data_IF_127415687964
#
_entry.id   IF_127415687964
#
_cell.length_a   1.000
_cell.length_b   1.000
_cell.length_c   1.000
_cell.angle_alpha   90.00
_cell.angle_beta   90.00
_cell.angle_gamma   90.00
#
_symmetry.space_group_name_H-M   'P 1'
#
loop_
_entity.id
_entity.type
_entity.pdbx_description
1 polymer ?
#
# COMPACT_ATOMS: atom_id res chain seq x y z
N UNK A 1 -26.75 -6.27 1.77
CA UNK A 1 -26.51 -7.17 1.29
C UNK A 1 -25.34 -7.26 1.06
N UNK A 2 -24.92 -8.34 1.85
CA UNK A 2 -23.43 -8.75 2.79
C UNK A 2 -23.16 -10.00 1.48
N UNK A 3 -21.98 -10.22 0.38
CA UNK A 3 -22.17 -10.95 -0.77
C UNK A 3 -21.29 -12.47 0.40
N UNK A 4 -22.37 -13.77 0.45
CA UNK A 4 -22.12 -14.90 0.96
C UNK A 4 -20.95 -15.43 0.96
N UNK A 5 -19.86 -15.45 -0.14
CA UNK A 5 -18.77 -16.00 -0.29
C UNK A 5 -17.32 -15.01 -0.56
N UNK A 6 -17.58 -13.85 0.09
CA UNK A 6 -16.36 -13.09 0.16
C UNK A 6 -15.23 -13.63 0.92
N UNK A 7 -15.00 -14.02 2.53
CA UNK A 7 -14.50 -14.87 3.33
C UNK A 7 -13.66 -15.75 2.07
N UNK A 8 -14.69 -17.00 1.70
CA UNK A 8 -14.34 -17.92 1.01
C UNK A 8 -13.34 -17.59 -0.37
N UNK A 9 -13.71 -16.54 -1.09
CA UNK A 9 -12.79 -16.06 -2.22
C UNK A 9 -11.64 -15.41 -1.73
N UNK A 10 -11.66 -14.90 -0.42
CA UNK A 10 -10.19 -13.83 -0.13
C UNK A 10 -9.57 -15.26 0.41
N UNK A 11 -9.98 -15.88 1.28
CA UNK A 11 -9.03 -17.08 1.44
C UNK A 11 -8.53 -18.33 0.83
N UNK A 12 -9.08 -18.15 -0.28
CA UNK A 12 -8.75 -19.02 -1.43
C UNK A 12 -7.95 -17.97 -2.23
N UNK A 13 -7.86 -16.87 -2.76
CA UNK A 13 -6.70 -16.14 -3.82
C UNK A 13 -5.51 -15.81 -2.09
N UNK A 14 -5.86 -15.65 -1.19
CA UNK A 14 -4.71 -15.88 -0.48
C UNK A 14 -3.95 -16.52 -0.55
N UNK A 15 -4.64 -18.10 -0.15
CA UNK A 15 -3.68 -19.00 -0.45
C UNK A 15 -3.06 -19.64 -1.57
N UNK A 16 -3.98 -19.27 -2.87
CA UNK A 16 -3.44 -19.43 -4.12
C UNK A 16 -1.69 -18.65 -4.01
N UNK A 17 -2.24 -16.96 -3.79
CA UNK A 17 -0.76 -16.11 -3.93
C UNK A 17 0.44 -16.77 -3.13
N UNK A 18 -0.50 -17.36 -1.48
CA UNK A 18 1.17 -17.75 -0.79
C UNK A 18 1.89 -18.99 -1.03
N UNK A 19 1.02 -19.84 -1.61
CA UNK A 19 1.32 -20.87 -2.19
C UNK A 19 2.63 -20.60 -3.34
N UNK A 20 2.04 -19.89 -4.19
CA UNK A 20 2.87 -19.67 -5.69
C UNK A 20 4.00 -18.82 -5.52
N UNK A 21 3.91 -17.99 -4.08
CA UNK A 21 5.40 -16.94 -3.52
C UNK A 21 6.05 -18.42 -2.92
N UNK A 22 5.71 -19.50 -3.07
CA UNK A 22 6.80 -20.65 -2.10
C UNK A 22 7.25 -21.34 -3.04
N UNK A 23 6.75 -21.68 -4.62
CA UNK A 23 6.64 -22.58 -5.20
C UNK A 23 7.41 -21.88 -6.69
N UNK A 24 7.25 -21.02 -7.06
CA UNK A 24 7.72 -20.16 -8.07
C UNK A 24 8.43 -18.84 -7.50
N UNK A 25 9.81 -18.65 -8.20
CA UNK A 25 10.60 -17.55 -7.85
C UNK A 25 10.20 -16.42 -8.88
N UNK A 26 9.76 -16.73 -10.02
CA UNK A 26 8.95 -15.89 -11.46
C UNK A 26 7.56 -15.21 -10.97
N UNK A 27 6.99 -15.91 -10.01
CA UNK A 27 5.20 -15.31 -9.95
C UNK A 27 5.09 -14.04 -9.56
N UNK A 28 5.87 -13.72 -8.26
CA UNK A 28 6.17 -12.01 -8.14
C UNK A 28 7.38 -11.93 -8.15
N UNK A 29 7.63 -11.02 -8.94
CA UNK A 29 9.49 -10.18 -9.13
C UNK A 29 9.35 -9.01 -8.25
N UNK A 30 10.58 -8.50 -7.67
CA UNK A 30 10.37 -6.72 -7.53
C UNK A 30 10.04 -5.67 -7.92
N UNK A 31 10.06 -6.32 -9.58
CA UNK A 31 9.29 -5.24 -10.39
C UNK A 31 7.50 -5.26 -10.86
N UNK A 32 7.04 -6.07 -9.83
CA UNK A 32 5.97 -6.42 -9.95
C UNK A 32 5.21 -5.51 -9.19
N UNK A 33 5.65 -5.41 -8.01
CA UNK A 33 5.11 -4.12 -6.72
C UNK A 33 6.68 -3.25 -6.67
N UNK A 34 5.96 -1.87 -6.18
CA UNK A 34 6.46 -0.84 -5.42
C UNK A 34 7.74 -1.81 -4.48
N UNK A 35 9.25 -1.46 -4.40
CA UNK A 35 9.75 -1.36 -2.95
C UNK A 35 10.52 -0.90 -2.64
N UNK A 36 11.20 -0.87 -1.60
CA UNK A 36 12.10 -0.07 -0.77
C UNK A 36 13.25 -0.15 -0.57
N UNK A 37 13.81 0.50 -1.39
CA UNK A 37 15.98 0.62 -1.81
C UNK A 37 16.18 1.19 -0.30
N UNK A 38 16.49 0.50 1.00
CA UNK A 38 16.64 1.46 2.26
C UNK A 38 18.32 1.76 2.08
N UNK A 39 18.94 1.38 0.98
CA UNK A 39 20.54 1.71 1.23
C UNK A 39 20.56 3.17 0.44
N UNK A 40 19.69 3.11 -1.22
CA UNK A 40 19.20 4.80 -1.94
C UNK A 40 18.62 5.35 -1.44
N UNK A 41 17.86 4.85 -0.28
CA UNK A 41 16.51 5.69 0.41
C UNK A 41 15.44 6.38 -0.90
N UNK A 42 15.47 5.21 -1.53
CA UNK A 42 14.67 5.34 -2.57
C UNK A 42 13.05 4.43 -2.78
N UNK A 43 11.65 4.74 -3.29
CA UNK A 43 11.28 4.22 -3.45
C UNK A 43 10.98 3.78 -5.05
N UNK A 44 11.39 2.67 -5.37
CA UNK A 44 11.54 2.03 -6.66
C UNK A 44 9.98 1.27 -7.14
N UNK A 45 9.54 2.32 -8.31
CA UNK A 45 7.75 1.73 -8.61
C UNK A 45 7.95 0.85 -9.25
N UNK A 46 7.02 0.17 -9.20
CA UNK A 46 6.19 -1.66 -9.68
C UNK A 46 6.04 -0.97 -11.10
N UNK A 47 6.39 -2.31 -11.76
CA UNK A 47 5.63 -1.79 -13.62
C UNK A 47 3.92 -2.05 -13.47
N UNK A 48 3.28 -2.72 -12.88
CA UNK A 48 2.02 -1.34 -12.78
C UNK A 48 1.88 -0.37 -12.82
N UNK A 49 2.15 0.42 -12.08
CA UNK A 49 1.95 1.62 -12.04
C UNK A 49 2.45 2.50 -13.52
N UNK A 50 3.29 2.17 -14.58
CA UNK A 50 3.53 2.51 -15.84
C UNK A 50 1.96 1.65 -16.56
N UNK A 51 2.13 0.07 -16.41
CA UNK A 51 1.02 0.02 -17.10
C UNK A 51 -0.31 -0.75 -16.88
N UNK A 52 -0.67 0.39 -15.90
CA UNK A 52 -2.30 0.95 -15.81
C UNK A 52 -2.53 1.93 -16.44
N UNK A 53 -1.56 2.80 -16.45
CA UNK A 53 -1.71 4.11 -17.58
C UNK A 53 -2.05 3.76 -18.51
N UNK A 54 -1.97 2.97 -19.52
CA UNK A 54 -2.24 2.51 -20.48
C UNK A 54 -3.32 1.51 -20.58
N UNK A 55 -3.47 0.30 -19.27
CA UNK A 55 -4.36 -0.91 -19.54
C UNK A 55 -5.49 -0.31 -18.64
N UNK A 56 -5.77 0.14 -17.80
CA UNK A 56 -6.99 1.11 -17.21
C UNK A 56 -7.41 2.32 -17.45
N UNK A 57 -8.62 2.19 -17.80
CA UNK A 57 -9.42 3.15 -18.03
C UNK A 57 -9.20 4.47 -17.08
N UNK A 58 -9.40 5.74 -16.84
CA UNK A 58 -9.54 6.77 -15.41
C UNK A 58 -10.93 6.47 -15.02
N UNK A 59 -11.06 6.18 -13.84
CA UNK A 59 -12.23 6.40 -12.75
C UNK A 59 -12.56 7.57 -12.56
N UNK A 60 -13.57 7.62 -12.96
CA UNK A 60 -14.65 9.43 -12.82
C UNK A 60 -13.98 9.39 -11.78
N UNK A 61 -13.66 11.03 -11.18
CA UNK A 61 -13.13 11.70 -10.14
C UNK A 61 -14.23 11.44 -8.82
N UNK A 62 -14.10 10.91 -7.64
CA UNK A 62 -14.69 10.41 -6.45
C UNK A 62 -15.34 11.82 -6.30
N UNK A 63 -17.15 11.81 -6.40
CA UNK A 63 -17.55 12.79 -6.18
C UNK A 63 -17.91 13.16 -4.65
N UNK A 64 -16.88 12.94 -4.11
CA UNK A 64 -17.05 12.78 -2.07
C UNK A 64 -15.35 13.62 -2.22
N UNK A 65 -15.66 14.77 -1.15
CA UNK A 65 -14.40 15.39 -1.21
C UNK A 65 -13.75 14.33 0.23
N UNK A 66 -12.55 15.14 0.15
CA UNK A 66 -11.24 14.28 0.42
C UNK A 66 -11.37 14.74 1.65
N UNK A 67 -12.37 15.61 2.47
CA UNK A 67 -12.09 16.33 3.71
C UNK A 67 -12.70 15.03 4.85
N UNK A 68 -10.84 14.70 5.59
CA UNK A 68 -11.96 14.24 6.80
C UNK A 68 -11.76 15.00 7.85
N UNK A 69 -12.98 14.61 8.99
CA UNK A 69 -13.57 15.68 9.90
C UNK A 69 -12.00 16.29 10.71
N UNK A 70 -12.97 17.58 11.34
CA UNK A 70 -11.58 18.09 11.87
C UNK A 70 -11.46 17.58 13.21
N UNK A 71 -11.78 16.81 13.67
CA UNK A 71 -11.50 15.67 15.10
C UNK A 71 -10.29 14.73 14.30
N UNK A 72 -10.71 14.15 13.38
CA UNK A 72 -9.76 12.86 12.81
C UNK A 72 -8.26 13.46 12.40
N UNK A 73 -8.50 14.99 11.66
CA UNK A 73 -7.47 15.86 11.38
C UNK A 73 -6.33 15.70 12.65
N UNK A 74 -6.89 16.34 13.92
CA UNK A 74 -6.47 16.61 15.02
C UNK A 74 -5.76 16.16 15.61
N UNK A 75 -6.57 14.02 15.29
CA UNK A 75 -5.61 13.09 15.52
C UNK A 75 -4.54 12.88 15.23
N UNK A 76 -4.66 12.52 13.58
CA UNK A 76 -3.81 12.50 12.87
C UNK A 76 -2.56 13.34 13.35
N UNK A 77 -2.43 14.55 13.73
CA UNK A 77 -1.34 15.67 13.77
C UNK A 77 -0.68 15.28 14.67
N UNK A 78 -1.73 15.13 15.82
CA UNK A 78 -1.32 14.48 17.37
C UNK A 78 -0.15 13.54 17.26
N UNK A 79 -0.42 12.45 17.04
CA UNK A 79 0.51 11.33 16.42
C UNK A 79 1.51 12.01 15.53
N UNK A 80 1.00 12.31 14.26
CA UNK A 80 2.46 13.10 13.75
C UNK A 80 3.67 13.86 14.43
N UNK A 81 3.24 14.20 15.53
CA UNK A 81 3.57 15.17 16.28
C UNK A 81 4.52 13.97 17.31
N UNK A 82 3.96 13.73 17.81
CA UNK A 82 4.43 12.65 18.50
C UNK A 82 5.62 11.39 18.11
N UNK A 83 5.45 11.17 16.81
CA UNK A 83 6.16 10.28 16.69
C UNK A 83 7.52 11.00 15.67
N UNK A 84 7.06 12.26 15.12
CA UNK A 84 8.58 13.10 14.65
C UNK A 84 9.47 13.70 15.88
N UNK A 85 8.62 13.74 17.34
CA UNK A 85 9.63 14.24 18.52
C UNK A 85 9.91 13.19 19.51
N UNK A 86 8.88 12.58 20.37
CA UNK A 86 8.59 12.16 21.82
C UNK A 86 9.24 10.51 21.54
N UNK A 87 8.63 10.47 20.34
CA UNK A 87 8.52 8.67 19.92
C UNK A 87 9.44 8.66 18.67
N UNK A 88 10.07 9.26 18.44
CA UNK A 88 11.42 9.49 17.60
C UNK A 88 12.29 8.20 17.07
N UNK A 89 12.38 7.49 16.43
CA UNK A 89 13.36 5.97 16.57
C UNK A 89 14.59 6.61 15.66
N UNK A 90 16.03 6.25 16.12
CA UNK A 90 17.20 6.96 14.84
C UNK A 90 17.12 6.53 13.61
N UNK A 91 16.21 5.71 13.33
CA UNK A 91 16.49 5.00 11.59
C UNK A 91 15.09 5.86 11.07
N UNK A 92 13.84 6.41 11.27
CA UNK A 92 13.17 7.17 10.94
C UNK A 92 13.81 8.13 9.76
N UNK A 93 14.64 9.18 10.57
CA UNK A 93 15.23 9.95 9.41
C UNK A 93 15.95 9.40 8.47
N UNK A 94 15.87 7.72 8.11
CA UNK A 94 16.22 7.35 7.39
C UNK A 94 15.51 6.45 6.76
N UNK A 95 14.41 6.69 6.55
CA UNK A 95 13.33 5.79 6.07
C UNK A 95 12.67 7.00 4.99
N UNK A 96 12.06 6.25 3.74
CA UNK A 96 11.92 6.75 2.79
C UNK A 96 10.19 6.98 2.50
#
# INVERSE_FOLDING_TARGET
MRPKNVDSIVLAACSLHNWLRKTSDMYITHRCVDFEDVQQRVVVPGAWRTQLRTAIGSLPPARHSNHASRKAEAIRNAYAQLFETTEAVPWQDHMI
#
